data_IF_642356314545
#
_entry.id   IF_642356314545
#
_cell.length_a   1.000
_cell.length_b   1.000
_cell.length_c   1.000
_cell.angle_alpha   90.00
_cell.angle_beta   90.00
_cell.angle_gamma   90.00
#
_symmetry.space_group_name_H-M   'P 1'
#
loop_
_entity.id
_entity.type
_entity.pdbx_description
1 polymer ?
#
# COMPACT_ATOMS: atom_id res chain seq x y z
N UNK A 1 0.03 -24.99 11.27
CA UNK A 1 0.61 -24.83 9.72
C UNK A 1 1.89 -25.58 10.03
N UNK A 2 2.23 -26.24 9.35
CA UNK A 2 2.78 -27.23 8.46
C UNK A 2 3.89 -27.03 7.50
N UNK A 3 5.70 -27.12 7.65
CA UNK A 3 6.30 -25.94 6.35
C UNK A 3 6.97 -27.31 5.95
N UNK A 4 6.06 -28.51 5.97
CA UNK A 4 6.54 -29.77 5.58
C UNK A 4 6.20 -29.78 3.80
N UNK A 5 5.37 -28.81 3.19
CA UNK A 5 4.91 -28.90 1.45
C UNK A 5 6.20 -28.00 0.82
N UNK A 6 7.01 -27.33 1.91
CA UNK A 6 7.95 -26.39 0.87
C UNK A 6 8.74 -27.06 0.46
N UNK A 7 8.74 -28.25 -0.86
CA UNK A 7 9.51 -29.01 -1.81
C UNK A 7 10.82 -27.74 -1.86
N UNK A 8 11.76 -28.38 -1.55
CA UNK A 8 13.13 -27.57 -2.85
C UNK A 8 12.74 -28.09 -4.61
N UNK A 9 12.26 -26.85 -5.07
CA UNK A 9 11.72 -26.59 -6.14
C UNK A 9 13.43 -26.84 -6.63
N UNK A 10 13.70 -27.77 -7.86
CA UNK A 10 14.83 -27.95 -8.15
C UNK A 10 14.94 -26.72 -9.05
N UNK A 11 16.41 -25.86 -8.92
CA UNK A 11 16.68 -25.01 -10.08
C UNK A 11 16.39 -25.22 -11.60
N UNK A 12 15.66 -24.23 -12.29
CA UNK A 12 15.67 -25.20 -13.33
C UNK A 12 17.24 -25.03 -14.18
N UNK A 13 16.95 -26.19 -14.88
CA UNK A 13 18.21 -26.64 -16.00
C UNK A 13 19.00 -25.62 -16.87
N UNK A 14 18.39 -24.80 -17.18
CA UNK A 14 19.08 -23.88 -17.55
C UNK A 14 18.18 -22.40 -17.35
N UNK A 15 19.18 -21.45 -16.69
CA UNK A 15 18.48 -19.98 -16.35
C UNK A 15 18.70 -19.20 -17.75
N UNK A 16 17.68 -18.50 -18.29
CA UNK A 16 18.09 -17.82 -19.56
C UNK A 16 19.24 -16.73 -19.57
N UNK A 17 19.86 -16.71 -20.79
CA UNK A 17 21.01 -15.76 -20.73
C UNK A 17 20.44 -14.44 -20.98
N UNK A 18 20.67 -13.53 -19.71
CA UNK A 18 20.36 -12.61 -19.80
C UNK A 18 21.48 -11.33 -20.48
N UNK A 19 21.67 -10.42 -21.00
CA UNK A 19 22.35 -9.71 -21.65
C UNK A 19 22.27 -8.78 -20.33
N UNK A 20 23.60 -7.86 -20.16
CA UNK A 20 24.02 -6.89 -19.02
C UNK A 20 22.74 -5.61 -19.31
N UNK A 21 22.88 -4.91 -20.18
CA UNK A 21 21.62 -4.44 -20.33
C UNK A 21 20.05 -4.51 -19.99
N UNK A 22 20.03 -5.96 -20.65
CA UNK A 22 18.37 -6.40 -20.20
C UNK A 22 18.01 -6.57 -18.50
N UNK A 23 19.58 -6.89 -17.66
CA UNK A 23 19.53 -6.89 -16.21
C UNK A 23 19.34 -5.27 -15.57
N UNK A 24 20.15 -4.33 -16.14
CA UNK A 24 19.92 -3.11 -15.99
C UNK A 24 18.49 -2.60 -15.80
N UNK A 25 17.90 -2.71 -16.87
CA UNK A 25 16.62 -2.45 -17.28
C UNK A 25 16.07 -2.81 -16.17
N UNK A 26 15.56 -4.62 -16.00
CA UNK A 26 14.77 -4.67 -15.18
C UNK A 26 15.02 -5.06 -14.09
N UNK A 27 16.54 -4.45 -13.04
CA UNK A 27 16.84 -3.40 -12.01
C UNK A 27 15.86 -2.33 -11.62
N UNK A 28 16.01 -1.55 -12.93
CA UNK A 28 15.30 -0.06 -12.80
C UNK A 28 13.72 -0.30 -12.81
N UNK A 29 13.66 -1.27 -13.37
CA UNK A 29 11.61 -1.47 -13.22
C UNK A 29 11.64 -2.23 -12.01
N UNK A 30 12.49 -3.09 -11.60
CA UNK A 30 12.26 -3.45 -10.21
C UNK A 30 12.24 -2.39 -9.33
N UNK A 31 13.22 -1.88 -9.05
CA UNK A 31 12.78 -0.38 -8.44
C UNK A 31 12.23 0.51 -8.31
N UNK A 32 11.41 0.68 -9.09
CA UNK A 32 9.73 1.19 -9.20
C UNK A 32 8.77 0.16 -8.90
N UNK A 33 8.78 -1.17 -8.80
CA UNK A 33 8.18 -1.77 -8.52
C UNK A 33 7.07 -2.35 -9.72
N UNK A 34 7.57 -2.16 -10.70
CA UNK A 34 7.23 -2.45 -12.40
C UNK A 34 7.71 -3.68 -12.46
N UNK A 35 6.75 -4.52 -12.91
CA UNK A 35 7.30 -5.93 -14.08
C UNK A 35 7.44 -5.77 -15.03
N UNK A 36 8.41 -6.04 -15.93
CA UNK A 36 8.56 -6.14 -17.14
C UNK A 36 7.59 -7.07 -17.99
N UNK A 37 6.77 -6.28 -18.48
CA UNK A 37 5.67 -6.81 -19.86
C UNK A 37 6.45 -7.92 -20.73
N UNK A 38 7.44 -8.49 -20.59
CA UNK A 38 7.86 -9.66 -21.35
C UNK A 38 7.90 -10.95 -20.73
N UNK A 39 7.30 -10.79 -19.46
CA UNK A 39 7.01 -11.97 -18.84
C UNK A 39 4.88 -12.07 -18.76
N UNK A 40 4.38 -11.05 -19.12
CA UNK A 40 3.06 -10.57 -19.19
C UNK A 40 2.34 -11.52 -19.54
N UNK A 41 2.32 -12.09 -20.84
CA UNK A 41 1.50 -12.64 -22.07
C UNK A 41 0.51 -14.17 -21.34
N UNK A 42 1.17 -14.36 -20.11
CA UNK A 42 0.49 -15.50 -19.10
C UNK A 42 -0.31 -14.79 -18.37
N UNK A 43 -0.28 -13.81 -17.87
CA UNK A 43 -0.98 -13.57 -16.71
C UNK A 43 -1.92 -11.81 -16.74
N UNK A 44 -1.59 -11.15 -17.73
CA UNK A 44 -2.44 -10.30 -18.04
C UNK A 44 -4.17 -10.37 -17.90
N UNK A 45 -4.29 -11.22 -17.51
CA UNK A 45 -6.15 -11.13 -17.55
C UNK A 45 -6.42 -10.99 -16.47
N UNK A 46 -6.05 -10.75 -15.39
CA UNK A 46 -6.46 -11.00 -13.81
C UNK A 46 -5.73 -9.70 -12.65
N UNK A 47 -5.64 -9.00 -13.13
CA UNK A 47 -5.17 -8.02 -12.47
C UNK A 47 -5.17 -6.68 -13.00
N UNK A 48 -6.28 -6.34 -14.13
CA UNK A 48 -5.87 -5.42 -14.46
C UNK A 48 -7.45 -4.63 -13.83
N UNK A 49 -7.62 -4.76 -12.52
CA UNK A 49 -8.88 -4.35 -11.68
C UNK A 49 -8.28 -3.39 -11.00
N UNK A 50 -7.16 -3.40 -10.40
CA UNK A 50 -6.25 -2.82 -9.24
C UNK A 50 -5.33 -1.53 -9.70
N UNK A 51 -5.96 -0.99 -10.71
CA UNK A 51 -5.17 0.92 -10.16
C UNK A 51 -5.77 1.80 -9.81
N UNK A 52 -6.20 1.61 -8.84
CA UNK A 52 -6.03 2.83 -8.13
C UNK A 52 -4.85 3.54 -7.43
N UNK A 53 -4.52 4.40 -8.04
CA UNK A 53 -3.14 5.32 -7.54
C UNK A 53 -3.46 5.75 -5.95
N UNK A 54 -2.38 5.42 -5.47
CA UNK A 54 -2.31 7.45 -4.60
C UNK A 54 -0.75 7.37 -4.74
N UNK A 55 -0.62 8.73 -4.95
CA UNK A 55 0.68 9.60 -4.86
C UNK A 55 1.68 9.57 -3.35
N UNK A 56 2.51 10.01 -3.71
CA UNK A 56 3.75 9.69 -2.97
C UNK A 56 3.94 8.99 -2.00
N UNK A 57 5.08 8.37 -2.16
CA UNK A 57 6.07 6.83 -1.28
C UNK A 57 7.00 7.81 0.32
N UNK A 58 6.12 8.63 0.60
CA UNK A 58 6.25 8.80 1.92
C UNK A 58 5.89 7.53 3.02
N UNK A 59 7.14 7.52 3.36
CA UNK A 59 7.45 6.24 4.00
C UNK A 59 6.37 7.01 5.47
N UNK A 60 5.80 5.59 5.94
CA UNK A 60 4.75 6.21 7.14
C UNK A 60 5.14 5.71 8.11
N UNK A 61 5.96 6.79 9.45
CA UNK A 61 6.44 7.13 10.09
C UNK A 61 5.54 6.26 11.51
N UNK A 62 5.36 5.23 11.94
CA UNK A 62 5.04 4.57 12.89
C UNK A 62 4.69 5.47 14.83
N UNK A 63 3.77 5.60 14.77
CA UNK A 63 3.21 6.39 16.27
C UNK A 63 2.43 5.94 16.84
N UNK A 64 2.52 5.90 18.38
CA UNK A 64 1.69 5.16 19.29
C UNK A 64 1.21 6.80 20.16
N UNK A 65 -0.35 6.64 20.53
CA UNK A 65 -1.29 7.79 21.27
C UNK A 65 -1.46 6.75 22.17
N UNK A 66 -2.10 7.55 23.07
CA UNK A 66 -2.94 7.13 24.16
C UNK A 66 -4.14 7.82 23.65
N UNK A 67 -5.32 6.64 24.41
CA UNK A 67 -6.80 7.46 23.90
C UNK A 67 -7.81 7.11 25.15
N UNK A 68 -8.44 7.33 25.07
CA UNK A 68 -9.95 7.43 26.33
C UNK A 68 -10.41 5.87 25.86
N UNK A 69 -10.51 5.20 27.11
CA UNK A 69 -11.34 3.72 26.72
C UNK A 69 -12.45 4.04 25.71
N UNK A 70 -13.33 4.80 26.19
CA UNK A 70 -14.56 5.19 25.43
C UNK A 70 -14.23 5.17 24.11
N UNK A 71 -13.61 6.04 23.25
CA UNK A 71 -12.70 6.44 21.93
C UNK A 71 -12.78 4.91 21.48
N UNK A 72 -11.40 3.90 22.61
CA UNK A 72 -10.83 3.01 21.82
C UNK A 72 -12.38 1.83 21.29
N UNK A 73 -12.82 1.86 21.98
CA UNK A 73 -13.98 0.88 21.69
C UNK A 73 -15.05 1.73 20.88
N UNK A 74 -15.59 3.05 21.10
CA UNK A 74 -16.02 3.30 19.79
C UNK A 74 -15.11 2.84 17.88
N UNK A 75 -13.98 2.91 17.95
CA UNK A 75 -13.17 3.04 16.61
C UNK A 75 -13.10 1.24 16.92
N UNK A 76 -13.31 0.22 17.99
CA UNK A 76 -13.39 -1.06 17.65
C UNK A 76 -14.64 -1.60 16.81
N UNK A 77 -15.55 -0.97 17.25
CA UNK A 77 -17.07 -1.07 16.65
C UNK A 77 -17.16 -1.06 15.13
N UNK A 78 -16.61 0.53 15.06
CA UNK A 78 -16.59 1.11 13.74
C UNK A 78 -15.68 0.44 12.49
N UNK A 79 -14.53 -0.16 13.26
CA UNK A 79 -13.56 -1.10 12.75
C UNK A 79 -14.26 -2.71 12.28
N UNK A 80 -15.34 -3.07 13.31
CA UNK A 80 -15.73 -4.20 12.92
C UNK A 80 -17.07 -4.26 12.00
N UNK A 81 -17.70 -3.11 11.95
CA UNK A 81 -19.10 -2.64 11.48
C UNK A 81 -18.65 -2.43 9.67
N UNK A 82 -17.38 -1.91 9.67
CA UNK A 82 -17.23 -1.51 8.11
C UNK A 82 -15.96 -2.32 7.44
N UNK A 83 -15.47 -2.97 8.09
CA UNK A 83 -14.44 -3.37 7.86
C UNK A 83 -12.82 -2.77 7.16
N UNK A 84 -13.25 -1.55 8.27
CA UNK A 84 -11.89 -1.10 7.68
C UNK A 84 -10.91 -0.82 9.59
N UNK A 85 -9.50 -1.30 9.12
CA UNK A 85 -9.04 -0.94 10.25
C UNK A 85 -8.96 0.61 10.90
N UNK A 86 -8.89 0.23 12.36
CA UNK A 86 -8.55 1.30 12.98
C UNK A 86 -7.51 2.69 12.93
N UNK A 87 -6.03 2.21 12.21
CA UNK A 87 -5.58 2.90 12.13
C UNK A 87 -5.86 3.76 10.43
N UNK A 88 -6.66 3.12 9.94
CA UNK A 88 -7.25 3.99 8.80
C UNK A 88 -8.11 5.03 9.12
N UNK A 89 -9.03 4.56 9.76
CA UNK A 89 -10.09 5.63 10.65
C UNK A 89 -9.78 6.40 10.80
N UNK A 90 -8.55 6.46 11.52
CA UNK A 90 -7.69 7.68 12.37
C UNK A 90 -7.38 8.30 11.29
N UNK A 91 -6.74 7.90 10.38
CA UNK A 91 -6.45 8.49 9.41
C UNK A 91 -7.29 9.58 8.14
N UNK A 92 -8.62 8.79 7.85
CA UNK A 92 -9.51 9.43 7.38
C UNK A 92 -10.05 10.46 8.22
N UNK A 93 -9.97 10.23 9.28
CA UNK A 93 -10.48 11.03 10.21
C UNK A 93 -9.83 12.54 10.39
N UNK A 94 -8.68 12.36 10.35
CA UNK A 94 -7.37 13.12 10.29
C UNK A 94 -7.33 14.29 9.26
N UNK A 95 -7.64 13.74 8.04
CA UNK A 95 -8.19 14.32 6.57
C UNK A 95 -8.75 15.06 6.38
N UNK A 96 -10.17 14.52 7.30
CA UNK A 96 -11.54 15.47 7.01
C UNK A 96 -11.02 16.79 8.16
N UNK A 97 -10.72 16.99 9.31
CA UNK A 97 -10.17 17.95 10.29
C UNK A 97 -9.43 18.94 9.22
N UNK A 98 -8.66 17.89 8.46
CA UNK A 98 -7.49 19.16 7.82
C UNK A 98 -7.85 20.00 6.88
N UNK A 99 -9.44 19.27 6.46
CA UNK A 99 -9.86 20.21 4.73
C UNK A 99 -10.75 20.79 5.48
N UNK A 100 -11.38 20.92 7.21
CA UNK A 100 -12.26 21.42 7.82
C UNK A 100 -11.40 22.94 8.41
N UNK A 101 -10.31 22.61 8.64
CA UNK A 101 -9.30 23.68 9.42
C UNK A 101 -8.65 25.07 8.19
N UNK A 102 -8.64 24.29 7.06
CA UNK A 102 -7.76 25.15 6.10
C UNK A 102 -9.27 25.70 5.62
N UNK A 103 -10.27 25.61 5.40
CA UNK A 103 -11.51 26.41 5.42
C UNK A 103 -11.88 27.27 6.24
N UNK A 104 -11.61 27.05 7.47
CA UNK A 104 -11.84 28.06 8.27
C UNK A 104 -10.44 29.24 8.38
N UNK A 105 -9.48 29.01 8.10
CA UNK A 105 -8.63 29.51 8.16
C UNK A 105 -8.56 30.60 6.75
N UNK A 106 -9.09 30.24 5.96
CA UNK A 106 -9.44 31.24 4.54
C UNK A 106 -10.39 31.50 4.89
N UNK A 107 -11.56 31.51 5.47
CA UNK A 107 -12.34 32.62 6.43
C UNK A 107 -12.18 33.36 7.24
N UNK A 108 -11.21 33.35 8.34
CA UNK A 108 -10.70 34.06 9.32
C UNK A 108 -9.85 34.83 8.71
N UNK A 109 -9.38 34.61 7.53
CA UNK A 109 -7.90 36.33 6.77
C UNK A 109 -9.25 36.99 6.40
N UNK A 110 -10.03 37.38 5.89
CA UNK A 110 -10.80 38.10 5.01
C UNK A 110 -11.38 39.20 5.83
N UNK A 111 -10.90 39.92 7.03
CA UNK A 111 -11.99 40.62 8.20
C UNK A 111 -10.08 41.54 7.99
#
# INVERSE_FOLDING_TARGET
MSLLSLRKSTPSVNPPRLSVDRFIDDAVYYAYGQQHAADAQDASAHLQAIRSEPDSSSTMRRATFTLDTATAERLTMLSQQTGISRSRLIRIWASEQTMRDDENLLRATTV
#
